data_IF_938729211185
#
_entry.id   IF_938729211185
#
_cell.length_a   1.000
_cell.length_b   1.000
_cell.length_c   1.000
_cell.angle_alpha   90.00
_cell.angle_beta   90.00
_cell.angle_gamma   90.00
#
_symmetry.space_group_name_H-M   'P 1'
#
loop_
_entity.id
_entity.type
_entity.pdbx_description
1 polymer ?
#
# COMPACT_ATOMS: atom_id res chain seq x y z
N UNK A 1 -14.00 9.93 -4.97
CA UNK A 1 -13.27 10.17 -5.87
C UNK A 1 -12.24 8.97 -6.25
N UNK A 2 -11.86 8.71 -7.84
CA UNK A 2 -10.77 7.55 -7.94
C UNK A 2 -9.56 7.97 -7.33
N UNK A 3 -8.73 7.71 -6.66
CA UNK A 3 -7.59 8.00 -5.93
C UNK A 3 -6.46 7.01 -6.09
N UNK A 4 -5.07 7.25 -6.70
CA UNK A 4 -3.94 6.29 -7.02
C UNK A 4 -2.73 6.90 -6.45
N UNK A 5 -2.52 6.02 -5.64
CA UNK A 5 -0.89 6.59 -4.22
C UNK A 5 0.00 5.33 -5.33
N UNK A 6 1.48 6.34 -5.28
CA UNK A 6 2.46 5.50 -5.51
C UNK A 6 3.48 5.85 -4.45
N UNK A 7 4.18 4.06 -4.01
CA UNK A 7 5.09 4.36 -3.39
C UNK A 7 5.79 3.19 -3.09
N UNK A 8 7.56 2.95 -3.34
CA UNK A 8 7.80 2.03 -3.05
C UNK A 8 7.37 0.73 -1.69
N UNK A 9 6.99 1.62 -0.58
CA UNK A 9 7.10 0.50 0.35
C UNK A 9 5.14 1.31 0.65
N UNK A 10 4.56 -0.02 1.08
CA UNK A 10 3.09 -0.06 1.55
C UNK A 10 2.94 -1.31 2.33
N UNK A 11 2.11 -0.85 3.38
CA UNK A 11 1.33 -2.47 3.98
C UNK A 11 1.72 -3.64 3.42
N UNK A 12 2.64 -4.94 4.56
CA UNK A 12 2.81 -4.80 5.56
C UNK A 12 4.02 -4.07 5.86
N UNK A 13 4.84 -3.63 5.14
CA UNK A 13 6.00 -3.05 5.29
C UNK A 13 6.47 -1.84 6.55
N UNK A 14 7.33 -1.72 6.80
CA UNK A 14 7.64 -0.76 7.99
C UNK A 14 8.55 -0.19 7.61
N UNK A 15 8.84 0.65 6.64
CA UNK A 15 9.61 1.76 5.94
C UNK A 15 8.05 2.68 6.24
N UNK A 16 8.55 4.38 7.08
CA UNK A 16 8.11 4.83 7.90
C UNK A 16 7.03 5.73 6.51
N UNK A 17 7.49 6.23 4.96
CA UNK A 17 6.82 6.30 4.23
C UNK A 17 5.43 5.23 3.99
N UNK A 18 5.85 4.48 3.72
CA UNK A 18 5.02 3.10 3.91
C UNK A 18 3.93 3.06 5.04
N UNK A 19 3.79 3.11 6.17
CA UNK A 19 3.55 3.55 7.13
C UNK A 19 2.74 4.49 7.26
N UNK A 20 2.76 5.92 7.16
CA UNK A 20 2.34 6.85 7.01
C UNK A 20 1.02 7.12 6.00
N UNK A 21 1.67 6.23 4.46
CA UNK A 21 0.68 6.25 3.47
C UNK A 21 -0.34 5.03 3.85
N UNK A 22 0.02 4.34 4.55
CA UNK A 22 -0.94 3.52 4.66
C UNK A 22 -2.59 4.25 5.70
N UNK A 23 -2.00 4.78 6.83
CA UNK A 23 -3.18 5.73 7.41
C UNK A 23 -3.86 6.46 6.71
N UNK A 24 -3.00 6.93 5.60
CA UNK A 24 -3.73 8.40 4.92
C UNK A 24 -4.66 7.52 3.58
N UNK A 25 -4.17 6.18 3.16
CA UNK A 25 -4.82 5.68 2.24
C UNK A 25 -6.23 4.98 2.73
N UNK A 26 -6.66 4.56 4.05
CA UNK A 26 -7.36 3.84 4.53
C UNK A 26 -8.72 4.90 4.76
N UNK A 27 -7.84 6.39 6.10
CA UNK A 27 -8.79 7.39 5.89
C UNK A 27 -9.20 7.97 4.60
N UNK A 28 -8.76 8.07 3.56
CA UNK A 28 -8.89 8.45 2.59
C UNK A 28 -10.27 7.40 1.88
N UNK A 29 -10.24 5.95 1.93
CA UNK A 29 -11.81 5.03 1.84
C UNK A 29 -12.41 5.56 2.79
N UNK A 30 -12.29 5.54 4.40
CA UNK A 30 -13.31 5.59 5.04
C UNK A 30 -13.91 7.01 4.56
N UNK A 31 -13.48 8.09 4.23
CA UNK A 31 -14.30 9.14 3.53
C UNK A 31 -14.75 9.14 2.31
N UNK A 32 -15.05 7.42 1.42
CA UNK A 32 -15.99 7.27 0.78
C UNK A 32 -14.74 7.45 -0.48
N UNK A 33 -13.92 7.29 -0.36
CA UNK A 33 -12.98 7.51 -2.02
C UNK A 33 -12.49 6.13 -2.27
N UNK A 34 -12.54 5.81 -3.62
CA UNK A 34 -12.38 4.77 -4.28
C UNK A 34 -10.63 4.70 -4.33
N UNK A 35 -9.65 3.77 -3.33
CA UNK A 35 -8.24 3.85 -3.35
C UNK A 35 -7.62 2.99 -4.06
N UNK A 36 -6.79 2.98 -4.78
CA UNK A 36 -5.42 2.28 -5.31
C UNK A 36 -4.30 2.49 -4.68
N UNK A 37 -3.57 1.57 -4.47
CA UNK A 37 -2.20 1.48 -4.49
C UNK A 37 -0.79 1.14 -5.56
N UNK A 38 0.13 1.30 -5.70
CA UNK A 38 1.16 0.81 -6.70
C UNK A 38 2.00 0.87 -5.41
N UNK A 39 3.11 -0.23 -5.26
CA UNK A 39 3.72 -0.24 -4.47
C UNK A 39 5.00 -1.45 -4.64
N UNK A 40 6.22 -1.56 -4.03
CA UNK A 40 7.09 -2.75 -4.47
C UNK A 40 6.52 -4.17 -3.64
N UNK A 41 7.04 -5.56 -4.16
CA UNK A 41 6.73 -6.29 -3.62
C UNK A 41 7.56 -6.73 -2.41
N UNK A 42 8.69 -6.41 -1.61
CA UNK A 42 9.91 -6.67 -0.84
C UNK A 42 9.50 -6.19 0.08
N UNK A 43 9.35 -6.38 1.45
CA UNK A 43 9.54 -5.92 2.71
C UNK A 43 11.02 -5.17 2.57
N UNK A 44 11.31 -4.02 2.83
CA UNK A 44 12.45 -2.95 3.47
C UNK A 44 13.54 -3.58 4.28
N UNK A 45 13.23 -3.98 5.20
CA UNK A 45 14.18 -4.58 6.22
C UNK A 45 14.85 -5.96 5.90
N UNK A 46 13.82 -6.49 5.46
CA UNK A 46 14.31 -8.23 4.67
C UNK A 46 13.32 -8.24 3.24
N UNK A 47 14.47 -8.08 2.19
CA UNK A 47 14.14 -8.02 0.74
C UNK A 47 14.25 -9.20 0.10
N UNK A 48 14.53 -10.36 1.19
CA UNK A 48 14.07 -12.00 0.65
C UNK A 48 12.48 -12.29 1.31
N UNK A 49 12.20 -11.12 1.86
CA UNK A 49 10.34 -11.50 2.25
C UNK A 49 9.82 -10.87 1.09
N UNK A 50 8.91 -11.53 0.48
CA UNK A 50 7.83 -10.98 -0.95
C UNK A 50 6.51 -11.39 -0.48
N UNK A 51 5.54 -10.11 -0.83
CA UNK A 51 4.26 -9.68 -0.52
C UNK A 51 3.73 -10.31 -1.72
N UNK A 52 2.05 -10.38 -1.24
CA UNK A 52 1.50 -10.81 -2.54
C UNK A 52 0.94 -9.95 -3.26
N UNK A 53 0.64 -10.28 -5.02
CA UNK A 53 0.81 -9.53 -6.19
C UNK A 53 0.03 -8.65 -5.94
N UNK A 54 -1.31 -8.75 -5.08
CA UNK A 54 -2.82 -7.90 -5.02
C UNK A 54 -2.90 -8.67 -4.02
N UNK A 55 -3.77 -7.48 -2.73
CA UNK A 55 -4.04 -7.52 -1.90
C UNK A 55 -5.25 -6.42 -2.04
N UNK A 56 -6.41 -6.53 -0.87
CA UNK A 56 -7.33 -5.74 -0.70
C UNK A 56 -7.57 -5.66 0.83
N UNK A 57 -7.10 -4.36 1.14
CA UNK A 57 -6.80 -4.38 2.60
C UNK A 57 -7.90 -3.24 3.26
N UNK A 58 -8.63 -3.35 4.28
CA UNK A 58 -9.16 -2.32 4.42
C UNK A 58 -10.08 -1.34 3.53
N UNK A 59 -10.57 -2.04 2.33
CA UNK A 59 -10.97 -1.03 1.22
C UNK A 59 -10.10 -0.67 0.57
N UNK A 60 -8.49 -0.48 0.44
CA UNK A 60 -7.27 0.39 -0.29
C UNK A 60 -7.26 -1.54 -0.84
N UNK A 61 -7.43 -0.91 -2.60
CA UNK A 61 -6.70 -2.06 -3.70
C UNK A 61 -5.25 -2.05 -3.61
N UNK A 62 -4.26 -2.82 -3.46
CA UNK A 62 -3.14 -2.99 -3.47
C UNK A 62 -2.26 -3.76 -4.52
N UNK A 63 -1.63 -3.29 -5.45
CA UNK A 63 -1.01 -4.07 -5.90
C UNK A 63 1.04 -4.05 -6.25
N UNK A 64 1.48 -4.92 -6.00
CA UNK A 64 3.10 -4.94 -5.63
C UNK A 64 3.35 -5.18 -7.13
N UNK A 65 4.48 -4.86 -7.84
CA UNK A 65 5.33 -4.55 -9.01
C UNK A 65 6.29 -5.04 -8.79
N UNK A 66 7.51 -6.03 -9.63
CA UNK A 66 8.51 -6.07 -9.41
C UNK A 66 9.09 -6.99 -8.06
#
# INVERSE_FOLDING_TARGET
MKILLLNAHYWPDTASTGQHLTGLAEELVRQGHEVRVICGSRKYDEPGVLFAPEENRNGVHIRRIW
#
